data_IF_468716067402
#
_entry.id   IF_468716067402
#
_cell.length_a   1.000
_cell.length_b   1.000
_cell.length_c   1.000
_cell.angle_alpha   90.00
_cell.angle_beta   90.00
_cell.angle_gamma   90.00
#
_symmetry.space_group_name_H-M   'P 1'
#
loop_
_entity.id
_entity.type
_entity.pdbx_description
1 polymer ?
#
# COMPACT_ATOMS: atom_id res chain seq x y z
N UNK A 1 19.37 -6.89 -3.55
CA UNK A 1 18.66 -7.59 -5.12
C UNK A 1 17.71 -8.70 -4.17
N UNK A 2 18.21 -8.97 -3.40
CA UNK A 2 17.08 -10.35 -3.03
C UNK A 2 15.66 -9.81 -3.23
N UNK A 3 15.31 -8.49 -2.46
CA UNK A 3 14.28 -8.37 -2.14
C UNK A 3 13.09 -8.16 -3.93
N UNK A 4 14.20 -7.50 -4.83
CA UNK A 4 13.63 -7.43 -5.99
C UNK A 4 13.65 -8.99 -7.12
N UNK A 5 14.33 -9.58 -6.59
CA UNK A 5 14.31 -11.18 -6.80
C UNK A 5 13.56 -11.45 -6.73
N UNK A 6 12.58 -11.74 -5.25
CA UNK A 6 11.51 -12.02 -4.89
C UNK A 6 10.22 -11.20 -5.49
N UNK A 7 10.05 -10.35 -5.48
CA UNK A 7 9.22 -9.39 -6.41
C UNK A 7 8.94 -9.94 -8.12
N UNK A 8 10.55 -9.96 -8.78
CA UNK A 8 10.40 -10.62 -10.14
C UNK A 8 9.85 -12.17 -9.71
N UNK A 9 10.22 -12.82 -8.64
CA UNK A 9 9.69 -14.12 -8.85
C UNK A 9 7.90 -14.42 -8.71
N UNK A 10 6.97 -13.21 -7.88
CA UNK A 10 5.85 -13.40 -7.74
C UNK A 10 5.44 -12.42 -8.74
N UNK A 11 5.98 -12.14 -9.97
CA UNK A 11 5.50 -11.88 -11.36
C UNK A 11 5.26 -13.03 -12.21
N UNK A 12 6.27 -13.82 -12.11
CA UNK A 12 6.56 -15.22 -12.52
C UNK A 12 5.82 -16.25 -12.09
N UNK A 13 4.74 -16.57 -11.24
CA UNK A 13 4.16 -17.45 -10.35
C UNK A 13 3.47 -16.98 -10.78
N UNK A 14 2.03 -18.33 -11.12
CA UNK A 14 0.84 -18.58 -11.89
C UNK A 14 -0.08 -17.93 -10.84
N UNK A 15 -1.04 -17.23 -10.89
CA UNK A 15 -2.27 -16.72 -10.43
C UNK A 15 -2.41 -17.76 -9.44
N UNK A 16 -3.01 -17.84 -8.00
CA UNK A 16 -4.20 -18.29 -6.93
C UNK A 16 -5.54 -17.86 -7.33
N UNK A 17 -6.17 -16.92 -7.37
CA UNK A 17 -7.15 -16.45 -7.40
C UNK A 17 -8.21 -16.37 -8.74
N UNK A 18 -8.92 -16.77 -9.08
CA UNK A 18 -10.06 -16.14 -10.15
C UNK A 18 -10.67 -14.78 -10.63
N UNK A 19 -9.79 -13.22 -10.02
CA UNK A 19 -9.85 -12.25 -10.62
C UNK A 19 -9.57 -11.74 -11.76
N UNK A 20 -10.59 -10.86 -11.80
CA UNK A 20 -10.43 -10.12 -13.31
C UNK A 20 -9.04 -9.73 -14.03
N UNK A 21 -8.45 -10.23 -14.64
CA UNK A 21 -7.10 -9.78 -14.97
C UNK A 21 -5.54 -10.48 -14.30
N UNK A 22 -6.07 -10.73 -13.35
CA UNK A 22 -4.74 -11.82 -12.34
C UNK A 22 -4.01 -12.89 -13.35
N UNK A 23 -3.10 -12.47 -13.91
CA UNK A 23 -1.88 -13.82 -14.72
C UNK A 23 -1.26 -14.28 -13.60
N UNK A 24 -0.68 -13.52 -12.58
CA UNK A 24 0.30 -14.03 -11.73
C UNK A 24 -0.10 -13.81 -9.94
N UNK A 25 0.92 -14.32 -9.28
CA UNK A 25 0.43 -14.05 -7.85
C UNK A 25 0.85 -12.42 -7.80
N UNK A 26 1.67 -11.96 -8.44
CA UNK A 26 1.39 -10.07 -8.15
C UNK A 26 0.42 -9.88 -8.95
N UNK A 27 -0.34 -10.00 -9.38
CA UNK A 27 -1.51 -10.06 -10.02
C UNK A 27 -2.71 -9.92 -9.02
N UNK A 28 -2.57 -11.21 -8.41
CA UNK A 28 -3.90 -11.57 -7.85
C UNK A 28 -3.92 -10.62 -5.98
N UNK A 29 -2.95 -9.86 -5.94
CA UNK A 29 -2.60 -8.32 -4.90
C UNK A 29 -3.27 -7.18 -5.86
N UNK A 30 -3.08 -6.84 -6.89
CA UNK A 30 -3.48 -5.89 -7.93
C UNK A 30 -4.66 -5.91 -7.95
N UNK A 31 -5.24 -6.84 -8.55
CA UNK A 31 -7.14 -7.08 -8.65
C UNK A 31 -7.78 -7.25 -7.23
N UNK A 32 -7.09 -7.85 -5.93
CA UNK A 32 -7.79 -8.01 -4.64
C UNK A 32 -8.03 -6.07 -4.48
N UNK A 33 -7.26 -5.72 -4.29
CA UNK A 33 -6.88 -3.89 -3.94
C UNK A 33 -7.91 -3.21 -5.38
N UNK A 34 -8.08 -3.11 -6.71
CA UNK A 34 -9.20 -2.93 -7.46
C UNK A 34 -10.34 -3.49 -7.28
N UNK A 35 -10.66 -4.60 -6.69
CA UNK A 35 -11.90 -5.10 -6.01
C UNK A 35 -12.52 -4.81 -5.26
N UNK A 36 -11.27 -4.49 -4.12
CA UNK A 36 -11.43 -3.15 -2.77
C UNK A 36 -12.13 -2.19 -2.75
N UNK A 37 -11.28 -1.20 -3.84
CA UNK A 37 -11.40 -0.13 -4.19
C UNK A 37 -12.83 0.20 -4.72
N UNK A 38 -13.46 -0.88 -5.37
CA UNK A 38 -15.52 -0.78 -6.13
C UNK A 38 -15.84 -1.72 -5.87
N UNK A 39 -16.22 -2.07 -4.04
CA UNK A 39 -16.63 -3.19 -3.69
C UNK A 39 -18.27 -3.27 -3.91
N UNK A 40 -19.22 -4.48 -3.66
CA UNK A 40 -20.87 -4.43 -3.68
C UNK A 40 -21.48 -2.96 -3.23
N UNK A 41 -20.75 -1.70 -2.22
CA UNK A 41 -20.88 -1.12 -1.65
C UNK A 41 -19.87 0.44 -1.79
N UNK A 42 -19.16 0.66 -2.34
CA UNK A 42 -18.36 1.11 -2.82
C UNK A 42 -16.65 0.86 -2.04
N UNK A 43 -15.87 1.93 -2.35
CA UNK A 43 -14.54 1.76 -1.41
C UNK A 43 -14.42 1.35 -0.23
N UNK A 44 -14.07 0.22 0.06
CA UNK A 44 -13.59 -0.74 1.41
C UNK A 44 -12.11 -0.45 2.06
N UNK A 45 -11.73 -0.07 1.42
CA UNK A 45 -10.23 0.43 2.24
C UNK A 45 -9.64 1.83 1.49
N UNK A 46 -10.27 2.60 1.09
CA UNK A 46 -10.01 4.31 1.48
C UNK A 46 -10.52 4.82 2.02
N UNK A 47 -10.16 6.05 2.73
CA UNK A 47 -11.18 6.92 3.53
C UNK A 47 -11.65 5.90 4.76
N UNK A 48 -11.98 4.37 4.87
CA UNK A 48 -12.52 4.18 5.67
C UNK A 48 -11.51 3.76 6.81
N UNK A 49 -11.93 3.42 7.98
CA UNK A 49 -11.53 2.95 9.28
C UNK A 49 -10.59 1.52 8.84
N UNK A 50 -10.73 0.89 8.07
CA UNK A 50 -9.73 -0.46 7.76
C UNK A 50 -8.80 0.25 6.68
N UNK A 51 -8.33 1.70 6.00
CA UNK A 51 -7.66 1.64 5.19
C UNK A 51 -6.25 1.16 6.02
N UNK A 52 -5.87 1.43 7.27
CA UNK A 52 -4.26 1.21 7.83
C UNK A 52 -4.10 -0.63 8.19
N UNK A 53 -5.59 -0.51 8.91
CA UNK A 53 -5.48 -2.41 9.16
C UNK A 53 -5.44 -3.03 8.11
N UNK A 54 -6.06 -3.01 6.98
CA UNK A 54 -6.46 -3.98 5.80
C UNK A 54 -5.12 -3.64 5.30
N UNK A 55 -4.26 -2.38 4.78
CA UNK A 55 -3.09 -2.44 3.95
C UNK A 55 -1.82 -3.09 4.72
N UNK A 56 -1.47 -2.86 6.02
CA UNK A 56 -1.38 -4.08 7.02
C UNK A 56 -1.39 -5.14 7.06
N UNK A 57 -2.41 -5.75 7.15
CA UNK A 57 -2.84 -6.99 6.13
C UNK A 57 -2.13 -7.85 5.38
N UNK A 58 -2.52 -6.54 3.62
CA UNK A 58 -2.04 -6.86 2.43
C UNK A 58 -0.36 -7.02 2.76
N UNK A 59 0.09 -6.16 3.23
CA UNK A 59 1.85 -6.25 3.63
C UNK A 59 1.92 -7.53 3.92
N UNK A 60 1.42 -8.17 5.13
CA UNK A 60 1.70 -9.24 5.92
C UNK A 60 1.54 -10.14 4.78
N UNK A 61 0.45 -10.24 4.19
CA UNK A 61 -0.07 -11.31 2.91
C UNK A 61 1.14 -11.43 1.98
N UNK A 62 1.13 -10.47 1.52
CA UNK A 62 2.47 -9.93 0.36
C UNK A 62 3.79 -10.27 0.57
N UNK A 63 4.19 -10.31 2.11
CA UNK A 63 5.51 -10.96 2.56
C UNK A 63 5.47 -12.16 3.07
N UNK A 64 4.35 -13.03 3.21
CA UNK A 64 4.32 -14.81 3.24
C UNK A 64 4.39 -15.07 1.93
N UNK A 65 3.78 -14.76 0.92
CA UNK A 65 4.38 -15.03 -0.52
C UNK A 65 5.55 -14.87 -0.90
N UNK A 66 6.06 -14.09 -0.88
CA UNK A 66 7.40 -13.75 -0.63
C UNK A 66 8.37 -14.12 -0.11
N UNK A 67 8.19 -15.03 0.79
CA UNK A 67 8.76 -15.74 1.51
C UNK A 67 8.32 -17.26 1.57
N UNK A 68 7.45 -17.32 1.71
CA UNK A 68 6.91 -18.82 0.81
C UNK A 68 6.91 -19.46 0.08
N UNK A 69 6.91 -18.62 -1.00
CA UNK A 69 6.54 -19.28 -2.55
C UNK A 69 7.41 -18.77 -3.24
N UNK A 70 8.72 -17.93 -3.16
CA UNK A 70 10.17 -17.23 -3.73
C UNK A 70 11.33 -17.04 -2.90
N UNK A 71 11.12 -17.82 -1.67
CA UNK A 71 12.09 -18.09 -1.26
C UNK A 71 13.08 -16.79 -0.11
N UNK A 72 12.22 -15.94 -0.22
CA UNK A 72 12.50 -14.55 0.16
C UNK A 72 12.69 -14.70 1.88
N UNK A 73 13.73 -14.39 2.13
CA UNK A 73 14.75 -14.29 3.68
C UNK A 73 14.45 -13.21 4.33
N UNK A 74 14.34 -11.98 3.79
CA UNK A 74 14.40 -10.66 4.32
C UNK A 74 12.86 -10.15 5.00
N UNK A 75 13.05 -8.73 4.91
CA UNK A 75 11.32 -8.30 5.01
C UNK A 75 11.05 -7.62 3.97
N UNK A 76 9.83 -6.93 4.22
CA UNK A 76 9.32 -6.22 3.00
C UNK A 76 10.41 -4.64 3.75
N UNK A 77 11.06 -3.54 2.42
CA UNK A 77 11.71 -2.79 2.85
C UNK A 77 10.54 -1.10 2.71
N UNK A 78 11.08 -0.66 3.65
CA UNK A 78 9.63 0.39 3.60
C UNK A 78 11.13 1.83 2.64
N UNK A 79 10.24 2.76 2.14
CA UNK A 79 10.49 4.07 2.14
C UNK A 79 10.32 5.08 2.17
N UNK A 80 10.93 5.60 3.27
CA UNK A 80 11.06 7.09 4.37
C UNK A 80 10.87 8.16 3.17
N UNK A 81 10.20 8.48 2.79
CA UNK A 81 9.73 9.68 1.77
C UNK A 81 10.01 11.07 2.78
N UNK A 82 9.88 11.20 3.98
CA UNK A 82 9.97 12.16 5.09
C UNK A 82 11.24 12.78 4.56
N UNK A 83 12.85 11.48 4.62
CA UNK A 83 14.30 11.85 4.36
C UNK A 83 14.57 12.18 3.05
N UNK A 84 13.75 11.45 1.87
CA UNK A 84 14.11 12.01 0.52
C UNK A 84 13.19 13.43 0.17
N UNK A 85 12.24 13.95 1.14
CA UNK A 85 11.68 15.16 0.62
C UNK A 85 12.51 16.02 1.55
N UNK A 86 13.14 15.67 2.60
CA UNK A 86 13.98 16.77 3.10
C UNK A 86 15.25 17.14 2.44
N UNK A 87 15.67 15.98 1.53
CA UNK A 87 17.33 16.04 0.90
C UNK A 87 17.15 17.47 -0.20
N UNK A 88 15.63 17.57 -0.69
CA UNK A 88 15.12 18.59 -1.86
C UNK A 88 15.31 17.82 -3.12
N UNK A 89 15.61 16.23 -3.37
CA UNK A 89 15.79 15.50 -4.08
C UNK A 89 14.88 14.21 -4.02
N UNK A 90 13.64 14.14 -4.04
CA UNK A 90 12.81 13.45 -3.41
C UNK A 90 13.26 11.60 -4.01
N UNK A 91 12.97 11.97 -5.18
CA UNK A 91 14.06 10.60 -5.73
C UNK A 91 16.17 10.08 -5.51
N UNK A 92 16.39 11.03 -5.00
CA UNK A 92 17.78 10.47 -4.36
C UNK A 92 18.01 9.13 -4.27
N UNK A 93 17.21 8.82 -3.78
CA UNK A 93 17.05 7.02 -2.67
C UNK A 93 17.85 6.10 -4.20
N UNK A 94 18.73 5.74 -3.68
CA UNK A 94 19.15 4.52 -4.82
C UNK A 94 18.00 3.63 -5.80
N UNK A 95 17.04 3.15 -4.44
CA UNK A 95 16.33 2.58 -5.06
C UNK A 95 15.21 2.38 -6.08
N UNK A 96 15.44 3.72 -6.86
CA UNK A 96 14.99 4.43 -8.27
C UNK A 96 16.45 4.16 -9.33
N UNK A 97 17.25 3.53 -9.07
CA UNK A 97 18.44 3.12 -9.93
C UNK A 97 17.61 1.86 -10.56
N UNK A 98 18.37 1.38 -11.61
CA UNK A 98 17.97 0.32 -12.76
C UNK A 98 18.69 -1.05 -12.01
N UNK A 99 19.35 -1.20 -10.89
CA UNK A 99 19.94 -2.21 -10.18
C UNK A 99 18.61 -2.38 -9.30
N UNK A 100 17.53 -1.68 -8.88
CA UNK A 100 16.56 -1.99 -7.56
C UNK A 100 15.30 -2.18 -8.76
N UNK A 101 14.38 -0.47 -8.24
CA UNK A 101 12.89 -0.77 -8.61
C UNK A 101 13.20 0.08 -10.00
N UNK A 102 14.04 0.67 -10.62
CA UNK A 102 14.45 1.56 -11.83
C UNK A 102 13.26 2.72 -11.93
N UNK A 103 13.89 3.64 -13.03
CA UNK A 103 13.81 5.01 -12.25
C UNK A 103 11.70 5.44 -13.26
N UNK A 104 12.33 6.66 -13.89
CA UNK A 104 11.20 7.37 -14.62
C UNK A 104 10.78 6.47 -15.38
N UNK A 105 9.64 7.06 -16.03
CA UNK A 105 9.07 6.92 -17.61
C UNK A 105 9.76 7.41 -18.67
N UNK A 106 9.63 6.55 -19.95
CA UNK A 106 10.15 7.36 -21.22
C UNK A 106 9.60 8.74 -21.48
N UNK A 107 9.61 9.22 -21.78
CA UNK A 107 9.23 11.09 -22.37
C UNK A 107 8.06 11.06 -23.01
N UNK A 108 8.03 9.67 -24.18
CA UNK A 108 6.95 9.67 -24.91
C UNK A 108 5.81 8.66 -24.96
N UNK A 109 6.08 8.49 -23.96
CA UNK A 109 4.41 7.15 -23.62
C UNK A 109 4.54 6.84 -22.12
N UNK A 110 5.81 7.63 -21.27
CA UNK A 110 6.04 7.23 -19.69
C UNK A 110 5.67 5.69 -19.31
N UNK A 111 5.62 5.14 -20.53
CA UNK A 111 6.54 3.22 -19.89
C UNK A 111 7.92 3.26 -19.29
N UNK A 112 7.98 2.16 -18.42
CA UNK A 112 9.38 2.10 -17.95
C UNK A 112 10.26 1.36 -18.65
N UNK A 113 11.16 1.75 -19.50
CA UNK A 113 12.92 1.08 -20.17
C UNK A 113 13.36 0.97 -19.47
N UNK A 114 13.96 0.99 -18.41
CA UNK A 114 15.25 0.27 -17.76
C UNK A 114 14.79 -0.49 -16.50
N UNK A 115 15.99 -0.93 -15.87
CA UNK A 115 15.46 -1.64 -14.64
C UNK A 115 14.57 -3.13 -14.57
N UNK A 116 14.68 -3.71 -13.68
CA UNK A 116 14.30 -5.09 -13.62
C UNK A 116 12.81 -4.83 -13.92
N UNK A 117 11.96 -3.94 -13.57
CA UNK A 117 10.77 -4.15 -14.00
C UNK A 117 10.08 -3.32 -15.29
N UNK A 118 11.45 -2.76 -16.10
CA UNK A 118 11.08 -2.48 -17.48
C UNK A 118 10.46 -3.78 -18.27
N UNK A 119 9.46 -2.84 -19.25
CA UNK A 119 8.67 -3.40 -20.34
C UNK A 119 7.37 -4.05 -20.12
N UNK A 120 7.41 -4.14 -18.78
CA UNK A 120 6.37 -4.99 -17.87
C UNK A 120 4.98 -4.40 -18.93
N UNK A 121 3.79 -5.77 -18.75
CA UNK A 121 2.59 -5.07 -19.09
C UNK A 121 2.00 -5.55 -17.93
N UNK A 122 0.58 -4.76 -17.66
CA UNK A 122 0.10 -4.75 -16.91
C UNK A 122 -1.47 -4.71 -17.17
N UNK A 123 -2.01 -5.81 -16.60
CA UNK A 123 -3.51 -6.68 -16.86
C UNK A 123 -4.66 -6.19 -16.15
N UNK A 124 -4.44 -5.25 -15.19
CA UNK A 124 -5.48 -4.86 -14.27
C UNK A 124 -5.41 -3.24 -14.31
N UNK A 125 -6.17 -2.59 -14.58
CA UNK A 125 -6.63 -1.66 -14.56
C UNK A 125 -6.56 -1.13 -16.58
N UNK A 126 -5.96 0.32 -16.46
CA UNK A 126 -6.34 1.45 -16.01
C UNK A 126 -7.78 1.56 -15.34
N UNK A 127 -7.80 2.41 -13.99
CA UNK A 127 -9.39 2.43 -13.10
C UNK A 127 -9.74 0.93 -12.91
N UNK A 128 -11.07 0.58 -12.92
CA UNK A 128 -11.98 -0.84 -13.41
C UNK A 128 -11.70 -1.68 -14.00
N UNK A 129 -10.81 -1.23 -15.25
CA UNK A 129 -10.97 -1.98 -16.84
C UNK A 129 -9.89 -3.29 -16.33
N UNK A 130 -10.30 -4.34 -17.20
CA UNK A 130 -8.70 -5.88 -17.59
C UNK A 130 -8.62 -5.30 -19.14
N UNK A 131 -7.78 -4.57 -18.84
CA UNK A 131 -6.94 -4.41 -20.14
C UNK A 131 -5.61 -4.39 -20.16
N UNK A 132 -4.46 -4.62 -21.44
CA UNK A 132 -3.36 -4.65 -21.66
C UNK A 132 -3.02 -3.07 -21.66
N UNK A 133 -1.90 -3.06 -20.88
CA UNK A 133 -1.34 -1.59 -21.17
C UNK A 133 0.15 -1.13 -20.16
N UNK A 134 1.23 -0.69 -21.02
CA UNK A 134 2.62 -0.75 -20.08
C UNK A 134 2.44 -0.03 -18.98
N UNK A 135 3.52 -0.87 -18.03
CA UNK A 135 3.78 -0.29 -16.61
C UNK A 135 4.55 0.84 -16.64
N UNK A 136 4.05 1.85 -16.09
CA UNK A 136 4.34 3.46 -16.76
C UNK A 136 4.58 3.98 -15.37
N UNK A 137 5.62 5.71 -15.17
CA UNK A 137 5.97 6.14 -14.19
C UNK A 137 6.42 7.65 -14.21
N UNK A 138 5.89 8.45 -14.01
CA UNK A 138 6.07 9.97 -14.17
C UNK A 138 6.34 11.02 -13.36
N UNK A 139 7.52 10.73 -12.68
CA UNK A 139 8.29 11.37 -11.74
C UNK A 139 7.35 12.32 -11.06
N UNK A 140 7.18 13.34 -10.08
CA UNK A 140 6.40 14.36 -9.96
C UNK A 140 7.20 14.90 -8.45
N UNK A 141 8.75 15.32 -8.71
CA UNK A 141 9.60 15.85 -7.62
C UNK A 141 8.85 17.29 -6.90
N UNK A 142 7.98 17.96 -7.40
CA UNK A 142 7.70 19.09 -6.77
C UNK A 142 6.62 18.79 -6.02
N UNK A 143 5.72 17.21 -6.49
CA UNK A 143 4.58 16.75 -4.86
C UNK A 143 5.48 15.89 -4.44
N UNK A 144 6.39 15.35 -4.83
CA UNK A 144 7.62 14.42 -3.27
C UNK A 144 7.54 15.46 -2.53
N UNK A 145 8.41 16.59 -2.89
CA UNK A 145 8.84 17.22 -1.94
C UNK A 145 8.16 17.65 -0.88
N UNK A 146 6.55 18.49 -1.65
CA UNK A 146 5.75 18.72 -0.61
C UNK A 146 4.73 18.25 0.05
N UNK A 147 4.28 16.75 -0.58
CA UNK A 147 2.94 16.13 0.33
C UNK A 147 4.22 15.21 0.86
N UNK A 148 5.31 14.66 0.75
CA UNK A 148 6.41 13.75 1.48
C UNK A 148 6.81 14.60 2.76
N UNK A 149 6.79 15.69 2.74
CA UNK A 149 7.54 16.83 4.19
C UNK A 149 7.06 15.97 5.42
N UNK A 150 7.65 16.28 6.07
CA UNK A 150 7.65 15.61 7.49
C UNK A 150 6.69 16.17 8.49
N UNK A 151 6.71 17.48 7.99
CA UNK A 151 5.61 18.26 8.72
C UNK A 151 4.14 17.96 8.62
N UNK A 152 3.98 17.07 7.41
CA UNK A 152 2.16 16.67 7.33
C UNK A 152 2.43 15.70 7.92
N UNK A 153 3.09 14.53 8.16
CA UNK A 153 3.29 13.66 9.02
C UNK A 153 3.43 14.03 10.36
N UNK A 154 3.96 15.35 11.18
CA UNK A 154 3.79 15.65 12.26
C UNK A 154 1.79 16.11 12.48
N UNK A 155 1.47 16.77 11.24
CA UNK A 155 0.49 17.63 11.29
C UNK A 155 -0.45 16.28 11.71
N UNK A 156 -0.30 14.95 11.29
CA UNK A 156 -1.09 13.73 11.54
C UNK A 156 -1.37 13.36 12.64
N UNK A 157 0.24 13.50 13.15
CA UNK A 157 0.13 13.02 14.84
C UNK A 157 -0.53 13.92 15.61
N UNK A 158 -0.58 15.47 15.38
CA UNK A 158 -1.40 16.07 16.13
C UNK A 158 -2.89 16.44 16.24
N UNK A 159 -3.49 16.27 14.69
CA UNK A 159 -4.48 15.98 14.22
C UNK A 159 -5.34 14.73 15.31
N UNK A 160 -4.48 13.88 14.69
CA UNK A 160 -5.17 12.59 15.45
C UNK A 160 -4.72 11.71 16.91
N UNK A 161 -4.09 12.98 17.77
CA UNK A 161 -3.53 13.11 18.75
C UNK A 161 -4.70 11.70 20.21
N UNK A 162 -5.88 11.74 19.82
CA UNK A 162 -6.79 11.42 20.79
C UNK A 162 -7.99 10.76 20.26
N UNK A 163 -7.81 10.51 18.82
CA UNK A 163 -8.69 9.59 18.29
C UNK A 163 -8.15 9.55 16.91
N UNK A 164 -8.68 7.72 16.88
CA UNK A 164 -8.15 7.03 15.44
C UNK A 164 -8.66 7.55 14.27
N UNK A 165 -9.95 8.30 14.35
CA UNK A 165 -10.84 8.75 13.04
C UNK A 165 -10.33 9.99 12.57
N UNK A 166 -9.80 11.05 13.26
CA UNK A 166 -8.98 11.92 13.00
C UNK A 166 -7.56 11.39 11.95
N UNK A 167 -6.98 10.63 12.46
CA UNK A 167 -5.43 9.74 12.34
C UNK A 167 -5.75 9.31 11.18
N UNK A 168 -6.54 8.09 10.83
CA UNK A 168 -5.99 7.60 9.63
C UNK A 168 -6.82 8.21 8.53
N UNK A 169 -7.34 9.15 8.64
CA UNK A 169 -8.36 10.05 7.82
C UNK A 169 -7.55 11.22 7.53
N UNK A 170 -6.23 11.86 8.22
CA UNK A 170 -5.55 12.57 7.85
C UNK A 170 -4.10 11.80 7.17
N UNK A 171 -3.54 10.60 7.76
CA UNK A 171 -2.55 10.04 7.12
C UNK A 171 -3.28 9.67 6.00
N UNK A 172 -4.41 9.33 5.51
CA UNK A 172 -5.19 8.71 4.24
C UNK A 172 -4.95 10.04 2.83
N UNK A 173 -4.71 11.19 3.39
CA UNK A 173 -4.41 12.54 2.57
C UNK A 173 -2.85 12.62 2.58
N UNK A 174 -2.11 13.53 2.91
CA UNK A 174 -1.10 14.16 2.51
C UNK A 174 0.27 13.21 2.51
N UNK A 175 0.08 12.76 3.75
CA UNK A 175 1.05 11.70 3.73
C UNK A 175 0.93 10.29 2.68
N UNK A 176 -0.22 9.90 2.82
CA UNK A 176 -0.47 8.73 1.96
C UNK A 176 -0.19 9.42 0.48
N UNK A 177 -1.03 10.40 -0.68
CA UNK A 177 -1.07 10.72 -1.70
C UNK A 177 0.27 11.11 -2.06
N UNK A 178 1.37 10.99 -0.94
CA UNK A 178 2.66 11.90 -1.40
C UNK A 178 3.38 10.63 -2.56
N UNK A 179 3.88 9.34 -1.92
CA UNK A 179 4.56 8.38 -2.72
C UNK A 179 3.60 8.21 -3.74
N UNK A 180 2.26 8.08 -3.77
CA UNK A 180 1.56 7.98 -4.88
C UNK A 180 1.34 9.07 -6.36
N UNK A 181 1.15 10.53 -5.87
CA UNK A 181 1.66 11.32 -6.79
C UNK A 181 2.68 11.73 -7.23
N UNK A 182 4.05 11.20 -6.40
CA UNK A 182 5.19 11.35 -6.53
C UNK A 182 5.75 10.64 -7.38
N UNK A 183 5.71 9.26 -7.72
CA UNK A 183 5.76 8.46 -8.39
C UNK A 183 4.79 8.35 -9.58
N UNK A 184 3.81 8.77 -9.61
CA UNK A 184 2.51 9.03 -10.67
C UNK A 184 2.33 7.69 -11.22
N UNK A 185 1.88 7.88 -12.70
CA UNK A 185 1.55 6.95 -13.72
C UNK A 185 0.76 5.80 -12.67
N UNK A 186 1.22 4.40 -13.17
CA UNK A 186 0.04 3.62 -12.47
C UNK A 186 -0.01 4.13 -11.25
N UNK A 187 1.04 4.52 -10.07
CA UNK A 187 0.82 5.06 -8.28
C UNK A 187 -0.41 5.77 -8.34
N UNK A 188 -0.82 6.84 -9.75
CA UNK A 188 -1.81 7.58 -9.25
C UNK A 188 -3.01 7.29 -9.26
N UNK A 189 -3.28 6.35 -9.63
CA UNK A 189 -4.66 5.41 -10.20
C UNK A 189 -5.17 4.35 -8.69
N UNK A 190 -5.49 5.31 -7.98
CA UNK A 190 -6.43 4.14 -6.66
C UNK A 190 -6.78 3.11 -6.91
N UNK A 191 -7.44 2.55 -7.63
CA UNK A 191 -7.46 1.29 -8.29
C UNK A 191 -6.37 0.50 -8.69
N UNK A 192 -5.63 0.65 -9.52
CA UNK A 192 -4.72 -0.67 -9.53
C UNK A 192 -3.07 -0.02 -9.28
N UNK A 193 -3.07 0.96 -8.03
CA UNK A 193 -1.50 0.96 -8.15
C UNK A 193 -1.03 0.13 -7.44
N UNK A 194 -1.26 -0.82 -6.68
CA UNK A 194 -0.59 -2.56 -6.77
C UNK A 194 0.33 -2.75 -7.75
N UNK A 195 -0.16 -2.43 -9.11
CA UNK A 195 0.87 -2.44 -10.05
C UNK A 195 2.14 -1.72 -10.15
N UNK A 196 2.66 -1.16 -9.37
CA UNK A 196 4.17 -0.53 -9.02
C UNK A 196 4.73 -1.06 -8.04
N UNK A 197 5.99 -2.13 -8.33
CA UNK A 197 5.93 -2.56 -6.98
C UNK A 197 6.95 -1.73 -5.68
N UNK A 198 6.82 -0.65 -6.42
CA UNK A 198 7.28 0.90 -5.01
C UNK A 198 5.85 0.50 -3.99
N UNK A 199 4.82 0.39 -4.69
CA UNK A 199 3.54 0.59 -3.64
C UNK A 199 3.70 -0.15 -2.36
N UNK A 200 4.25 -1.47 -2.64
CA UNK A 200 4.68 -1.98 -1.22
C UNK A 200 5.77 -1.26 0.21
N UNK A 201 6.61 -0.90 -1.00
CA UNK A 201 7.44 0.47 0.24
C UNK A 201 6.71 1.23 0.55
N UNK A 202 5.80 1.93 0.00
CA UNK A 202 5.14 3.26 0.41
C UNK A 202 4.01 2.76 1.45
N UNK A 203 3.68 1.60 1.33
CA UNK A 203 2.68 1.41 2.30
C UNK A 203 3.31 0.80 3.79
N UNK A 204 4.24 0.15 3.52
CA UNK A 204 4.99 -0.01 4.33
C UNK A 204 5.46 0.84 5.30
N UNK A 205 6.28 2.06 4.66
CA UNK A 205 6.54 3.75 5.16
C UNK A 205 4.64 3.86 6.10
N UNK A 206 3.62 3.72 5.21
CA UNK A 206 2.62 4.19 5.93
C UNK A 206 2.28 3.33 6.95
N UNK A 207 2.70 2.18 7.80
CA UNK A 207 2.50 1.12 8.75
C UNK A 207 3.51 1.23 9.60
N UNK A 208 4.65 1.62 8.86
CA UNK A 208 5.73 2.20 10.28
C UNK A 208 5.05 3.48 11.20
N UNK A 209 4.50 4.30 10.22
CA UNK A 209 4.15 5.61 10.79
C UNK A 209 2.95 5.20 11.72
N UNK A 210 2.11 4.48 11.12
CA UNK A 210 0.67 3.67 12.16
C UNK A 210 1.47 3.30 13.10
N UNK A 211 2.09 2.34 12.83
CA UNK A 211 2.71 1.79 14.83
C UNK A 211 3.15 2.89 15.47
N UNK A 212 4.69 3.85 14.89
CA UNK A 212 4.34 4.63 15.73
C UNK A 212 2.87 5.45 16.51
N UNK A 213 2.42 5.92 15.93
CA UNK A 213 0.95 6.56 16.12
C UNK A 213 0.74 5.26 17.31
N UNK A 214 0.46 4.55 17.63
CA UNK A 214 -0.07 3.38 18.47
C UNK A 214 0.79 3.46 19.69
N UNK A 215 1.99 3.71 19.26
CA UNK A 215 3.32 3.44 20.55
C UNK A 215 2.81 4.49 21.17
N UNK A 216 2.88 5.66 21.00
CA UNK A 216 2.89 7.12 21.64
C UNK A 216 2.05 6.90 22.87
N UNK A 217 0.74 5.98 22.72
CA UNK A 217 0.04 5.33 24.11
C UNK A 217 -0.91 4.54 23.57
N UNK A 218 0.10 2.93 24.03
CA UNK A 218 -0.21 1.79 23.37
C UNK A 218 -1.45 1.44 23.95
N UNK A 219 -1.92 1.83 25.12
CA UNK A 219 -3.04 1.44 26.02
C UNK A 219 -4.15 1.63 25.78
N UNK A 220 -4.06 3.17 25.39
CA UNK A 220 -5.39 3.60 24.46
C UNK A 220 -5.89 3.48 22.80
N UNK A 221 -4.25 3.41 22.52
CA UNK A 221 -4.20 2.97 21.15
C UNK A 221 -4.18 2.32 19.97
N UNK A 222 -3.84 1.12 20.89
CA UNK A 222 -3.43 -0.49 20.07
C UNK A 222 -4.02 -0.85 19.33
N UNK A 223 -5.76 -1.10 20.11
CA UNK A 223 -7.05 -1.74 19.27
C UNK A 223 -8.21 -0.26 19.24
N UNK A 224 -7.51 0.52 19.12
CA UNK A 224 -8.78 1.38 18.78
C UNK A 224 -9.27 1.54 17.38
N UNK A 225 -10.72 1.55 17.06
CA UNK A 225 -11.11 1.46 16.31
C UNK A 225 -12.63 1.96 15.99
N UNK A 226 -13.14 3.13 14.93
CA UNK A 226 -14.38 4.12 15.01
C UNK A 226 -14.59 4.31 13.72
N UNK A 227 -15.43 4.40 13.27
CA UNK A 227 -16.29 4.64 11.80
C UNK A 227 -17.58 3.51 11.35
N UNK A 228 -17.52 3.57 9.80
CA UNK A 228 -18.71 2.91 9.64
C UNK A 228 -17.61 2.25 8.56
N UNK A 229 -18.07 0.57 8.34
CA UNK A 229 -17.40 -0.09 7.78
C UNK A 229 -17.48 0.15 5.46
N UNK A 230 -17.92 1.47 5.33
CA UNK A 230 -17.98 1.44 3.93
C UNK A 230 -18.01 2.74 3.94
N UNK A 231 -17.69 3.74 2.98
CA UNK A 231 -17.40 5.49 2.90
C UNK A 231 -19.23 5.46 2.00
N UNK A 232 -19.94 4.71 1.81
CA UNK A 232 -21.33 5.33 1.06
C UNK A 232 -22.53 4.32 2.04
N UNK A 233 -23.54 5.10 2.68
CA UNK A 233 -24.64 4.36 3.14
C UNK A 233 -24.97 3.02 2.33
N UNK A 234 -24.77 1.32 2.65
CA UNK A 234 -25.45 0.21 2.24
C UNK A 234 -26.99 0.63 1.89
N UNK A 235 -27.89 -0.08 1.44
CA UNK A 235 -29.10 -0.33 1.29
C UNK A 235 -29.53 -0.75 2.65
N UNK A 236 -28.88 -1.58 3.41
CA UNK A 236 -29.17 -2.10 4.90
C UNK A 236 -28.75 -1.08 5.99
N UNK A 237 -28.30 0.36 5.66
CA UNK A 237 -27.85 1.21 6.41
C UNK A 237 -26.54 1.04 7.18
N UNK A 238 -26.03 1.97 7.46
CA UNK A 238 -24.90 1.66 8.45
C UNK A 238 -24.36 1.06 9.36
N UNK A 239 -22.71 0.43 8.97
CA UNK A 239 -22.88 -0.85 9.51
C UNK A 239 -21.46 0.10 10.34
N UNK A 240 -21.55 -0.27 12.00
CA UNK A 240 -20.38 0.41 12.17
C UNK A 240 -18.94 -0.59 12.79
N UNK A 241 -17.53 -0.19 12.35
CA UNK A 241 -16.89 -0.86 12.35
C UNK A 241 -16.32 -1.42 13.62
N UNK A 242 -15.97 -2.41 13.92
CA UNK A 242 -15.81 -2.77 15.22
C UNK A 242 -14.50 -3.76 15.53
N UNK A 243 -13.34 -4.37 16.11
CA UNK A 243 -12.11 -4.80 16.29
C UNK A 243 -12.53 -5.91 15.72
N UNK A 244 -13.98 -6.67 15.82
CA UNK A 244 -13.77 -8.31 14.84
C UNK A 244 -14.59 -7.81 14.10
N UNK A 245 -14.20 -6.90 13.24
CA UNK A 245 -14.66 -7.18 11.88
C UNK A 245 -13.45 -7.64 10.97
N UNK A 246 -14.49 -8.66 10.13
CA UNK A 246 -13.42 -9.53 9.32
C UNK A 246 -12.76 -8.60 8.52
N UNK A 247 -11.15 -8.85 8.24
CA UNK A 247 -11.07 -7.77 6.52
C UNK A 247 -11.13 -9.20 5.32
N UNK A 248 -11.68 -8.48 4.75
CA UNK A 248 -11.81 -9.33 3.24
C UNK A 248 -10.79 -9.36 2.84
N UNK A 249 -9.79 -10.08 2.20
CA UNK A 249 -8.70 -10.25 1.17
C UNK A 249 -8.51 -10.57 0.10
N UNK A 250 -10.46 -11.02 -0.17
CA UNK A 250 -10.76 -11.14 -1.59
C UNK A 250 -9.98 -12.13 -2.45
N UNK A 251 -10.01 -13.38 -1.48
CA UNK A 251 -9.38 -14.56 -1.86
C UNK A 251 -7.78 -14.93 -2.42
N UNK A 252 -7.08 -14.01 -2.16
CA UNK A 252 -5.67 -13.32 -2.22
C UNK A 252 -4.72 -13.77 -1.34
N UNK A 253 -5.46 -13.92 -0.10
CA UNK A 253 -5.32 -14.39 1.40
C UNK A 253 -6.51 -14.35 2.26
N UNK A 254 -5.95 -15.45 2.89
CA UNK A 254 -7.04 -15.40 4.27
C UNK A 254 -7.46 -14.63 4.87
N UNK A 255 -8.50 -14.61 5.23
CA UNK A 255 -9.71 -13.32 5.47
C UNK A 255 -9.30 -13.38 7.51
N UNK A 256 -8.29 -12.49 8.04
CA UNK A 256 -8.55 -12.21 9.64
C UNK A 256 -9.08 -10.88 10.43
N UNK A 257 -9.90 -11.53 11.68
CA UNK A 257 -10.22 -10.16 12.17
C UNK A 257 -9.29 -9.00 12.87
N UNK A 258 -9.93 -8.06 12.17
CA UNK A 258 -9.45 -6.44 12.53
C UNK A 258 -8.17 -6.75 13.56
N UNK A 259 -8.57 -7.26 15.41
CA UNK A 259 -7.99 -7.43 16.10
C UNK A 259 -6.53 -8.04 15.91
N UNK A 260 -6.40 -8.96 15.24
CA UNK A 260 -5.43 -9.91 14.79
C UNK A 260 -3.94 -8.64 14.00
N UNK A 261 -4.41 -7.64 13.22
CA UNK A 261 -3.19 -6.95 12.61
C UNK A 261 -3.52 -5.97 13.40
N UNK A 262 -3.69 -5.48 14.39
CA UNK A 262 -3.63 -3.84 15.49
C UNK A 262 -2.75 -4.43 15.96
N UNK A 263 -1.88 -5.27 16.19
CA UNK A 263 -0.63 -5.44 17.27
C UNK A 263 0.30 -6.01 16.42
N UNK A 264 1.65 -5.28 16.04
CA UNK A 264 2.31 -6.18 14.51
C UNK A 264 3.45 -7.09 15.72
N UNK A 265 3.59 -6.88 16.92
CA UNK A 265 4.09 -7.71 17.88
C UNK A 265 3.13 -8.69 18.64
N UNK A 266 1.89 -9.11 18.50
CA UNK A 266 1.11 -9.63 19.18
C UNK A 266 0.50 -10.81 17.90
N UNK A 267 0.76 -11.78 18.54
CA UNK A 267 0.07 -12.80 17.94
C UNK A 267 0.19 -13.32 16.46
N UNK A 268 -0.64 -12.94 15.89
CA UNK A 268 -0.74 -13.22 13.78
C UNK A 268 0.29 -12.30 13.36
N UNK A 269 0.78 -10.95 13.83
CA UNK A 269 1.78 -10.80 12.87
C UNK A 269 3.17 -10.49 14.15
N UNK A 270 4.18 -10.23 13.62
CA UNK A 270 5.93 -10.80 14.25
C UNK A 270 6.35 -10.22 13.72
N UNK A 271 6.66 -8.78 13.98
CA UNK A 271 7.63 -7.87 13.05
C UNK A 271 7.95 -6.07 13.96
N UNK A 272 8.83 -5.87 13.74
CA UNK A 272 9.02 -4.46 14.21
C UNK A 272 9.74 -3.88 13.05
N UNK A 273 9.41 -1.94 13.60
CA UNK A 273 10.39 -1.56 12.61
C UNK A 273 11.65 -0.96 13.44
N UNK A 274 12.50 -0.33 12.41
CA UNK A 274 14.04 0.00 12.56
C UNK A 274 13.69 1.60 12.48
N UNK A 275 14.15 2.36 13.55
CA UNK A 275 13.91 4.10 13.74
C UNK A 275 15.05 4.88 13.57
#
# INVERSE_FOLDING_TARGET
>A
MAFVDAELCTMALPNKTSLPGSKSRFDDFQAAHQLATNYTYGDIIHYTTQFLPWHRLQLHAYESVLKNECNYTGTIPFWDEAIDAASGNFFQSDMWSDQYFGGNGSSVDNCVRTGPFANRTLHIGPLLQTTDYCFARKFNQTKGLSYGARANVDACYEYGATDFQSFHKCMAYLPHIAGHQATAGVMTDINSSPGDPVFYLHHNYLDRLYWQWQQISATDRMFVVSGNTTVTEPATGWEKLTIDYELDMLGAFENVRMKEVMNIQGGYLCYAYEY
#
